data_IF_551886315963
#
_entry.id   IF_551886315963
#
_cell.length_a   1.000
_cell.length_b   1.000
_cell.length_c   1.000
_cell.angle_alpha   90.00
_cell.angle_beta   90.00
_cell.angle_gamma   90.00
#
_symmetry.space_group_name_H-M   'P 1'
#
loop_
_entity.id
_entity.type
_entity.pdbx_description
1 polymer ?
#
# COMPACT_ATOMS: atom_id res chain seq x y z
N UNK A 1 -3.11 -10.75 -24.65
CA UNK A 1 -1.66 -10.42 -23.31
C UNK A 1 -2.00 -8.89 -23.19
N UNK A 2 -3.15 -7.67 -23.38
CA UNK A 2 -3.58 -7.45 -22.47
C UNK A 2 -4.30 -7.16 -21.25
N UNK A 3 -5.69 -8.37 -21.05
CA UNK A 3 -6.39 -8.47 -19.98
C UNK A 3 -5.69 -9.02 -18.86
N UNK A 4 -4.52 -9.48 -18.86
CA UNK A 4 -3.43 -10.45 -18.06
C UNK A 4 -2.99 -8.80 -17.45
N UNK A 5 -2.78 -8.07 -18.20
CA UNK A 5 -1.78 -6.85 -17.86
C UNK A 5 -2.86 -5.80 -16.75
N UNK A 6 -3.96 -5.55 -17.16
CA UNK A 6 -5.17 -5.15 -16.51
C UNK A 6 -5.74 -5.70 -15.07
N UNK A 7 -4.86 -7.29 -15.20
CA UNK A 7 -5.53 -7.74 -14.30
C UNK A 7 -4.48 -7.55 -12.77
N UNK A 8 -3.56 -8.04 -13.35
CA UNK A 8 -2.02 -7.33 -12.25
C UNK A 8 -2.15 -6.41 -12.10
N UNK A 9 -2.43 -5.48 -12.21
CA UNK A 9 -2.46 -4.16 -12.25
C UNK A 9 -3.10 -3.88 -10.93
N UNK A 10 -4.59 -4.14 -11.59
CA UNK A 10 -6.08 -4.38 -10.53
C UNK A 10 -5.81 -4.83 -8.85
N UNK A 11 -4.65 -5.96 -9.19
CA UNK A 11 -4.20 -6.72 -7.63
C UNK A 11 -3.43 -6.04 -7.17
N UNK A 12 -2.52 -5.42 -7.75
CA UNK A 12 -1.60 -4.72 -7.05
C UNK A 12 -2.30 -3.12 -6.51
N UNK A 13 -2.98 -2.87 -7.44
CA UNK A 13 -3.47 -1.44 -6.82
C UNK A 13 -4.35 -1.64 -5.57
N UNK A 14 -5.08 -2.92 -5.73
CA UNK A 14 -5.53 -3.23 -4.57
C UNK A 14 -5.10 -3.54 -3.48
N UNK A 15 -3.53 -4.43 -3.34
CA UNK A 15 -3.01 -4.83 -2.19
C UNK A 15 -2.66 -3.53 -1.85
N UNK A 16 -2.21 -2.69 -3.06
CA UNK A 16 -1.41 -1.25 -2.48
C UNK A 16 -2.74 -0.21 -1.51
N UNK A 17 -3.39 -0.54 -1.89
CA UNK A 17 -4.63 0.51 -1.46
C UNK A 17 -4.81 -0.59 0.18
N UNK A 18 -5.27 -1.70 0.30
CA UNK A 18 -5.61 -2.91 1.39
C UNK A 18 -4.47 -2.29 2.75
N UNK A 19 -2.89 -1.99 2.17
CA UNK A 19 -1.82 -2.00 2.97
C UNK A 19 -1.44 -0.75 3.39
N UNK A 20 -2.21 0.13 2.51
CA UNK A 20 -2.23 1.85 2.87
C UNK A 20 -3.26 2.50 4.07
N UNK A 21 -4.71 1.48 3.77
CA UNK A 21 -6.00 1.97 4.69
C UNK A 21 -5.63 1.15 6.04
N UNK A 22 -4.81 -0.08 5.58
CA UNK A 22 -4.21 -0.67 7.12
C UNK A 22 -3.14 0.09 7.75
N UNK A 23 -2.12 0.59 7.45
CA UNK A 23 -0.75 1.26 7.79
C UNK A 23 -1.44 2.49 8.49
N UNK A 24 -2.95 3.13 7.70
CA UNK A 24 -3.54 5.00 8.27
C UNK A 24 -4.65 4.82 9.40
N UNK A 25 -5.00 3.67 9.44
CA UNK A 25 -6.78 3.44 9.58
C UNK A 25 -6.35 2.74 11.34
N UNK A 26 -5.10 2.10 11.67
CA UNK A 26 -4.55 1.39 12.88
C UNK A 26 -4.27 2.02 13.79
N UNK A 27 -3.90 3.48 13.89
CA UNK A 27 -2.78 3.87 14.89
C UNK A 27 -3.47 4.23 15.74
N UNK A 28 -4.58 4.54 16.01
CA UNK A 28 -5.03 4.82 18.14
C UNK A 28 -5.26 3.19 18.60
N UNK A 29 -5.74 2.22 17.93
CA UNK A 29 -5.86 0.95 18.80
C UNK A 29 -4.16 -0.14 18.43
N UNK A 30 -3.29 0.38 17.70
CA UNK A 30 -1.95 -0.63 17.45
C UNK A 30 -0.91 -0.10 18.45
N UNK A 31 -0.97 1.37 18.59
CA UNK A 31 -0.02 1.68 19.11
C UNK A 31 -0.03 1.56 21.00
N UNK A 32 -1.58 1.27 21.17
CA UNK A 32 -1.18 1.23 22.59
C UNK A 32 -1.37 -0.42 22.63
N UNK A 33 -1.29 -1.39 21.74
CA UNK A 33 -0.50 -2.88 22.01
C UNK A 33 0.49 -3.50 21.66
N UNK A 34 1.16 -2.14 20.69
CA UNK A 34 2.65 -2.84 19.88
C UNK A 34 3.18 -1.69 19.94
N UNK A 35 3.97 -1.26 21.15
CA UNK A 35 4.75 0.36 21.32
C UNK A 35 6.32 0.05 20.65
N UNK A 36 6.48 -1.55 20.32
CA UNK A 36 7.80 -1.56 19.82
C UNK A 36 8.26 -1.79 17.74
N UNK A 37 6.41 -2.32 17.71
CA UNK A 37 6.22 -2.34 16.37
C UNK A 37 6.01 -0.63 16.03
N UNK A 38 5.72 0.18 16.46
CA UNK A 38 5.30 1.95 16.15
C UNK A 38 6.89 2.66 15.54
N UNK A 39 7.85 1.99 16.14
CA UNK A 39 9.06 2.80 15.70
C UNK A 39 9.20 2.36 13.97
N UNK A 40 8.74 1.09 13.43
CA UNK A 40 9.23 0.64 12.23
C UNK A 40 7.84 0.67 11.41
N UNK A 41 6.47 1.10 11.59
CA UNK A 41 5.38 1.74 11.14
C UNK A 41 5.90 2.85 10.30
N UNK A 42 6.48 4.08 10.59
CA UNK A 42 6.68 4.94 9.66
C UNK A 42 7.35 4.49 8.14
N UNK A 43 8.24 3.57 8.43
CA UNK A 43 8.79 2.87 7.02
C UNK A 43 7.57 2.33 6.34
N UNK A 44 6.93 1.65 7.11
CA UNK A 44 6.17 0.52 6.63
C UNK A 44 5.15 1.61 5.97
N UNK A 45 4.69 2.81 6.39
CA UNK A 45 3.31 3.94 5.88
C UNK A 45 4.14 4.34 4.38
N UNK A 46 5.44 4.90 4.78
CA UNK A 46 5.98 5.49 3.54
C UNK A 46 6.21 4.62 1.98
N UNK A 47 6.54 3.01 3.08
CA UNK A 47 6.68 1.87 1.49
C UNK A 47 5.15 1.76 1.28
N UNK A 48 4.10 1.97 1.69
CA UNK A 48 3.12 1.71 0.99
C UNK A 48 2.60 2.82 0.14
N UNK A 49 2.93 4.00 0.61
CA UNK A 49 2.66 5.31 -0.01
C UNK A 49 3.38 4.94 -1.47
N UNK A 50 4.99 4.94 -1.38
CA UNK A 50 5.74 4.29 -2.54
C UNK A 50 5.04 3.75 -3.25
N UNK A 51 4.15 2.54 -2.76
CA UNK A 51 3.98 1.38 -3.45
C UNK A 51 3.19 2.05 -4.18
N UNK A 52 1.88 2.36 -3.80
CA UNK A 52 0.79 2.98 -4.54
C UNK A 52 1.26 3.95 -5.92
N UNK A 53 2.35 5.21 -5.49
CA UNK A 53 2.65 5.68 -6.29
C UNK A 53 3.11 4.94 -7.52
N UNK A 54 4.10 3.82 -7.27
CA UNK A 54 4.69 3.20 -8.24
C UNK A 54 3.67 2.50 -9.11
N UNK A 55 2.55 2.19 -8.45
CA UNK A 55 1.19 1.26 -9.31
C UNK A 55 0.64 2.19 -9.82
N UNK A 56 0.46 3.19 -8.96
CA UNK A 56 -0.11 4.31 -10.04
C UNK A 56 0.86 5.28 -11.06
N UNK A 57 1.88 4.92 -11.40
CA UNK A 57 2.72 5.36 -12.40
C UNK A 57 2.96 4.49 -13.66
N UNK A 58 2.82 2.97 -12.99
CA UNK A 58 2.53 1.80 -14.12
C UNK A 58 1.41 1.48 -15.01
N UNK A 59 0.21 2.06 -14.10
CA UNK A 59 -0.89 2.36 -14.81
C UNK A 59 -0.94 3.72 -15.79
N UNK A 60 -0.38 4.91 -15.47
CA UNK A 60 0.01 5.94 -16.22
C UNK A 60 0.58 5.45 -17.12
N UNK A 61 1.75 4.59 -17.55
CA UNK A 61 2.59 4.54 -18.44
C UNK A 61 2.09 3.08 -19.42
N UNK A 62 0.79 2.48 -18.83
CA UNK A 62 0.29 1.29 -19.20
C UNK A 62 -1.13 1.40 -20.41
N UNK A 63 -1.49 2.85 -19.88
CA UNK A 63 -3.28 2.86 -20.13
C UNK A 63 -2.62 4.79 -20.66
#
# INVERSE_FOLDING_TARGET
>A
METFKIVVFYLLLLDSAIVNILAWGRNGWYVRHFRTFSRYVPITKVWGLWYIILVAWVGFLTF
#
